data_IF_328449464568
#
_entry.id   IF_328449464568
#
_cell.length_a   1.000
_cell.length_b   1.000
_cell.length_c   1.000
_cell.angle_alpha   90.00
_cell.angle_beta   90.00
_cell.angle_gamma   90.00
#
_symmetry.space_group_name_H-M   'P 1'
#
loop_
_entity.id
_entity.type
_entity.pdbx_description
1 polymer ?
#
# COMPACT_ATOMS: atom_id res chain seq x y z
N UNK A 1 11.74 -0.69 0.11
CA UNK A 1 11.25 0.48 -0.28
C UNK A 1 10.55 1.09 0.93
N UNK A 2 10.18 0.45 2.00
CA UNK A 2 9.12 0.74 3.21
C UNK A 2 10.00 1.82 3.96
N UNK A 3 11.28 1.80 3.81
CA UNK A 3 12.27 2.93 4.70
C UNK A 3 13.01 3.58 3.94
N UNK A 4 12.55 3.72 2.41
CA UNK A 4 13.11 4.78 1.55
C UNK A 4 11.81 5.77 0.81
N UNK A 5 11.04 5.78 1.59
CA UNK A 5 10.05 6.70 0.94
C UNK A 5 10.08 8.20 1.89
N UNK A 6 11.22 8.91 1.30
CA UNK A 6 12.44 10.33 1.25
C UNK A 6 11.05 11.39 1.13
N UNK A 7 10.97 12.74 1.91
CA UNK A 7 10.73 13.95 1.59
C UNK A 7 11.32 14.44 1.24
N UNK A 8 11.43 15.52 0.78
CA UNK A 8 11.90 16.40 0.29
C UNK A 8 12.35 17.85 0.60
N UNK A 9 13.50 18.59 1.13
CA UNK A 9 13.42 19.91 1.55
C UNK A 9 13.64 20.66 -0.26
N UNK A 10 12.80 21.93 -0.16
CA UNK A 10 12.65 22.82 -1.02
C UNK A 10 13.35 24.15 -0.77
N UNK A 11 14.10 24.91 -1.19
CA UNK A 11 14.32 25.92 -1.54
C UNK A 11 13.15 27.23 -1.43
N UNK A 12 13.09 27.60 -0.18
CA UNK A 12 11.78 28.47 -0.55
C UNK A 12 12.63 30.09 -0.32
N UNK A 13 11.27 31.07 -1.15
CA UNK A 13 11.70 32.40 -1.54
C UNK A 13 11.81 32.82 -0.09
N UNK A 14 12.69 33.96 0.37
CA UNK A 14 12.53 34.22 1.97
C UNK A 14 13.05 33.88 3.42
N UNK A 15 12.86 34.10 4.20
CA UNK A 15 13.11 33.11 5.27
C UNK A 15 12.58 31.82 6.04
N UNK A 16 11.87 31.11 4.75
CA UNK A 16 10.52 30.22 5.36
C UNK A 16 12.13 28.65 5.43
N UNK A 17 11.95 27.65 6.17
CA UNK A 17 12.21 26.14 6.15
C UNK A 17 10.71 25.42 5.56
N UNK A 18 11.15 25.18 4.17
CA UNK A 18 9.94 23.96 3.73
C UNK A 18 10.25 22.89 3.33
N UNK A 19 9.97 21.89 4.27
CA UNK A 19 9.94 20.12 4.17
C UNK A 19 7.66 19.71 3.52
N UNK A 20 8.50 18.54 2.92
CA UNK A 20 7.25 17.93 2.00
C UNK A 20 7.91 16.73 3.06
N UNK A 21 6.71 15.92 3.65
CA UNK A 21 6.79 14.47 4.60
C UNK A 21 5.72 14.04 3.56
N UNK A 22 5.93 12.33 2.92
CA UNK A 22 5.75 11.60 2.81
C UNK A 22 4.50 10.67 3.71
N UNK A 23 3.33 11.28 3.69
CA UNK A 23 2.76 10.33 5.10
C UNK A 23 1.70 9.20 4.29
N UNK A 24 1.40 8.18 5.52
CA UNK A 24 0.28 7.26 5.09
C UNK A 24 -0.98 7.52 4.43
N UNK A 25 -1.63 7.66 3.57
CA UNK A 25 -3.00 8.07 3.36
C UNK A 25 -3.91 7.44 4.53
N UNK A 26 -3.65 6.27 4.97
CA UNK A 26 -4.83 5.40 5.85
C UNK A 26 -4.92 4.38 5.93
N UNK A 27 -6.43 4.18 5.74
CA UNK A 27 -7.10 3.43 5.31
C UNK A 27 -7.54 3.70 3.83
N UNK A 28 -7.27 2.12 3.04
CA UNK A 28 -7.28 1.89 1.74
C UNK A 28 -8.12 1.00 1.41
N UNK A 29 -8.80 1.49 0.83
CA UNK A 29 -10.04 0.16 -0.04
C UNK A 29 -9.51 -0.59 -1.00
N UNK A 30 -8.70 -1.88 -1.33
CA UNK A 30 -8.48 -1.93 -2.75
C UNK A 30 -9.32 -3.63 -3.59
N UNK A 31 -9.35 -3.36 -4.83
CA UNK A 31 -10.32 -4.48 -5.74
C UNK A 31 -9.63 -4.81 -6.47
N UNK A 32 -9.21 -6.20 -6.70
CA UNK A 32 -8.71 -7.00 -7.36
C UNK A 32 -9.09 -8.05 -8.66
N UNK A 33 -8.65 -7.89 -9.66
CA UNK A 33 -9.07 -8.78 -10.93
C UNK A 33 -8.90 -10.33 -10.42
N UNK A 34 -9.28 -11.40 -11.57
CA UNK A 34 -9.16 -12.49 -11.36
C UNK A 34 -7.90 -13.13 -12.08
N UNK A 35 -7.20 -12.48 -13.26
CA UNK A 35 -6.87 -13.19 -13.96
C UNK A 35 -4.88 -13.60 -13.23
N UNK A 36 -4.81 -12.97 -12.56
CA UNK A 36 -3.31 -13.42 -11.50
C UNK A 36 -3.79 -12.93 -9.81
N UNK A 37 -4.62 -13.87 -9.15
CA UNK A 37 -5.08 -13.46 -7.93
C UNK A 37 -3.87 -13.10 -6.73
N UNK A 38 -2.83 -13.81 -7.11
CA UNK A 38 -1.97 -13.88 -5.97
C UNK A 38 -1.07 -12.66 -6.08
N UNK A 39 -0.54 -12.75 -7.56
CA UNK A 39 0.15 -11.81 -8.10
C UNK A 39 -0.81 -9.75 -7.63
N UNK A 40 -1.68 -9.67 -8.24
CA UNK A 40 -2.71 -8.57 -7.89
C UNK A 40 -2.41 -8.68 -6.63
N UNK A 41 -2.62 -9.45 -5.38
CA UNK A 41 -3.03 -8.93 -4.04
C UNK A 41 -1.46 -8.44 -3.45
N UNK A 42 0.05 -9.10 -3.99
CA UNK A 42 1.11 -8.74 -3.74
C UNK A 42 0.96 -7.43 -4.32
N UNK A 43 0.89 -7.03 -5.33
CA UNK A 43 0.67 -5.66 -5.92
C UNK A 43 0.33 -4.30 -5.22
N UNK A 44 -0.81 -4.98 -4.97
CA UNK A 44 -1.80 -3.76 -4.01
C UNK A 44 -1.68 -3.76 -2.57
N UNK A 45 -1.24 -5.12 -1.65
CA UNK A 45 -0.83 -4.79 -0.59
C UNK A 45 0.50 -4.88 0.02
N UNK A 46 1.72 -5.13 -0.89
CA UNK A 46 2.96 -4.99 -0.66
C UNK A 46 3.01 -3.24 -0.56
N UNK A 47 2.85 -2.53 -1.51
CA UNK A 47 3.33 -1.16 -1.55
C UNK A 47 2.36 -0.33 -0.46
N UNK A 48 0.94 -0.67 -0.31
CA UNK A 48 -0.07 -0.24 0.66
C UNK A 48 0.85 0.02 2.08
N UNK A 49 0.69 -1.35 2.60
CA UNK A 49 1.64 -1.39 3.66
C UNK A 49 3.12 -0.75 3.76
N UNK A 50 4.06 -0.82 2.99
CA UNK A 50 5.38 -0.31 2.59
C UNK A 50 5.38 0.90 2.82
N UNK A 51 3.95 1.69 2.21
CA UNK A 51 3.58 3.21 2.58
C UNK A 51 3.11 3.13 3.93
N UNK A 52 3.03 2.22 5.11
CA UNK A 52 2.40 2.38 6.14
C UNK A 52 0.63 2.77 6.26
N UNK A 53 0.10 2.17 5.05
CA UNK A 53 -1.62 2.09 4.85
C UNK A 53 -1.76 0.93 5.70
N UNK A 54 -3.58 0.91 6.03
CA UNK A 54 -3.72 -0.18 6.81
C UNK A 54 -4.92 -0.48 5.36
N UNK A 55 -5.06 -1.89 5.11
CA UNK A 55 -5.86 -1.97 4.00
C UNK A 55 -7.13 -2.93 4.52
N UNK A 56 -8.10 -2.44 3.44
CA UNK A 56 -9.52 -3.56 3.17
C UNK A 56 -9.60 -4.25 1.75
N UNK A 57 -9.50 -5.85 1.65
CA UNK A 57 -9.08 -6.02 0.16
C UNK A 57 -10.87 -6.85 -0.22
N UNK A 58 -11.66 -6.11 -1.02
CA UNK A 58 -12.21 -6.95 -1.77
C UNK A 58 -11.70 -8.40 -3.16
N UNK A 59 -11.22 -9.20 -3.13
CA UNK A 59 -10.98 -10.10 -4.07
C UNK A 59 -12.25 -10.24 -5.17
N UNK A 60 -11.34 -11.04 -6.30
CA UNK A 60 -12.49 -11.50 -7.61
C UNK A 60 -13.59 -12.73 -6.99
N UNK A 61 -14.59 -12.46 -7.33
CA UNK A 61 -15.61 -13.90 -6.78
C UNK A 61 -15.28 -15.10 -7.55
N UNK A 62 -14.68 -15.12 -8.50
CA UNK A 62 -14.25 -16.31 -9.13
C UNK A 62 -12.84 -16.73 -8.33
N UNK A 63 -12.13 -15.77 -8.26
CA UNK A 63 -10.81 -16.63 -7.91
C UNK A 63 -10.48 -16.04 -6.31
N UNK A 64 -11.21 -16.72 -5.38
CA UNK A 64 -11.23 -15.30 -3.85
C UNK A 64 -9.95 -16.39 -3.17
N UNK A 65 -9.84 -18.22 -3.10
CA UNK A 65 -9.25 -18.78 -2.21
C UNK A 65 -7.82 -18.70 -1.84
N UNK A 66 -7.10 -18.32 -3.39
CA UNK A 66 -5.64 -17.74 -3.19
C UNK A 66 -5.49 -16.81 -2.32
N UNK A 67 -5.85 -15.47 -1.78
CA UNK A 67 -5.79 -14.10 -1.10
C UNK A 67 -6.44 -14.69 0.02
N UNK A 68 -7.68 -15.38 0.32
CA UNK A 68 -8.02 -15.86 1.72
C UNK A 68 -6.60 -16.65 2.46
N UNK A 69 -5.82 -17.66 1.92
CA UNK A 69 -4.78 -18.49 1.86
C UNK A 69 -3.69 -17.53 2.39
N UNK A 70 -3.39 -16.63 1.24
CA UNK A 70 -2.21 -15.59 1.69
C UNK A 70 -2.97 -14.57 3.12
N UNK A 71 -3.57 -14.15 3.21
CA UNK A 71 -4.33 -13.46 4.40
C UNK A 71 -3.83 -14.16 5.75
N UNK A 72 -4.21 -15.76 5.63
CA UNK A 72 -3.76 -16.21 7.05
C UNK A 72 -2.37 -16.58 7.50
N UNK A 73 -1.58 -16.72 6.04
CA UNK A 73 -0.30 -16.05 6.50
C UNK A 73 0.06 -15.17 7.13
N UNK A 74 -0.66 -13.46 7.13
CA UNK A 74 -0.26 -12.44 7.46
C UNK A 74 -0.88 -12.54 9.40
N UNK A 75 -0.92 -13.44 9.75
CA UNK A 75 -1.36 -13.75 10.75
C UNK A 75 -0.81 -14.85 11.77
N UNK A 76 -0.37 -15.59 10.99
CA UNK A 76 1.06 -16.38 11.90
C UNK A 76 2.29 -15.03 12.36
#
# INVERSE_FOLDING_TARGET
WADKIHGLTIPADGSHHVQVLHEPVGVAGQIIPWNFPLLMYGWKVGPALACGNSVVLKTAELTPLSALYASNLLLE
#
